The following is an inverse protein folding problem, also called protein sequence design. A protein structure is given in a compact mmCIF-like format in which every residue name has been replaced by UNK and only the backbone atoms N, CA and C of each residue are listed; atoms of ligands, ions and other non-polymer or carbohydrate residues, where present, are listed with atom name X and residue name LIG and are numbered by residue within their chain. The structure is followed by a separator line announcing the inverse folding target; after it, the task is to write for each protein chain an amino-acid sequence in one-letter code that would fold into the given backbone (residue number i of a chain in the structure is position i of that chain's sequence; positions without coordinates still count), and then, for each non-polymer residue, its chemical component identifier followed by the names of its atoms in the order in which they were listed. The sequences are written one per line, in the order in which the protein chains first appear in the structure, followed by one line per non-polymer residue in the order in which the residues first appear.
data_IF_896612750104
#
_entry.id   IF_896612750104
#
_cell.length_a   1.000
_cell.length_b   1.000
_cell.length_c   1.000
_cell.angle_alpha   90.00
_cell.angle_beta   90.00
_cell.angle_gamma   90.00
#
_symmetry.space_group_name_H-M   'P 1'
#
loop_
_entity.id
_entity.type
_entity.pdbx_description
1 polymer ?
#
# COMPACT_ATOMS: atom_id res chain seq x y z
N UNK A 1 -12.36 -8.95 8.14
CA UNK A 1 -11.43 -9.07 8.88
C UNK A 1 -10.05 -8.85 9.08
N UNK A 2 -9.96 -9.05 10.39
CA UNK A 2 -8.19 -8.21 10.46
C UNK A 2 -7.24 -8.89 10.04
N UNK A 3 -7.07 -10.31 9.93
CA UNK A 3 -6.09 -11.22 9.10
C UNK A 3 -6.33 -10.88 8.02
N UNK A 4 -7.33 -10.61 7.31
CA UNK A 4 -7.57 -10.01 5.47
C UNK A 4 -6.26 -8.75 5.44
N UNK A 5 -6.95 -7.94 6.67
CA UNK A 5 -6.15 -6.28 6.42
C UNK A 5 -4.17 -6.88 6.46
N UNK A 6 -3.95 -7.21 7.40
CA UNK A 6 -2.77 -7.78 7.50
C UNK A 6 -1.87 -8.52 6.25
N UNK A 7 -2.77 -9.45 5.96
CA UNK A 7 -1.94 -10.44 4.45
C UNK A 7 -1.69 -9.91 3.51
N UNK A 8 -3.15 -8.79 3.01
CA UNK A 8 -3.21 -7.98 2.05
C UNK A 8 -2.52 -6.89 1.75
N UNK A 9 -2.43 -6.28 3.43
CA UNK A 9 -1.25 -5.48 3.47
C UNK A 9 -0.25 -5.46 3.54
N UNK A 10 0.30 -6.87 3.77
CA UNK A 10 2.16 -6.97 3.36
C UNK A 10 2.41 -7.56 1.80
N UNK A 11 1.14 -8.00 0.85
CA UNK A 11 1.36 -7.83 -0.71
C UNK A 11 1.15 -6.43 -0.94
N UNK A 12 0.49 -5.10 -0.57
CA UNK A 12 0.66 -4.35 -1.10
C UNK A 12 2.25 -3.54 -0.71
N UNK A 13 2.62 -3.47 0.62
CA UNK A 13 3.66 -3.50 1.08
C UNK A 13 5.50 -3.83 -0.01
N UNK A 14 4.58 -5.24 -0.04
CA UNK A 14 5.45 -6.02 -1.36
C UNK A 14 5.77 -5.29 -2.28
N UNK A 15 5.00 -4.45 -2.89
CA UNK A 15 5.02 -3.88 -4.17
C UNK A 15 5.39 -2.49 -4.16
N UNK A 16 5.31 -2.12 -2.56
CA UNK A 16 6.20 -0.72 -2.57
C UNK A 16 7.32 -0.78 -2.20
N UNK A 17 7.90 -2.10 -1.67
CA UNK A 17 8.99 -1.95 -1.47
C UNK A 17 10.16 -2.74 -2.96
N UNK A 18 9.20 -2.75 -4.03
CA UNK A 18 9.78 -2.79 -5.43
C UNK A 18 10.04 -1.75 -6.13
N UNK A 19 8.69 -1.01 -5.89
CA UNK A 19 8.81 0.26 -6.36
C UNK A 19 8.70 0.89 -5.31
N UNK A 20 9.41 2.10 -5.04
CA UNK A 20 8.69 3.00 -3.62
C UNK A 20 7.58 4.09 -3.70
N UNK A 21 7.82 4.50 -5.09
CA UNK A 21 6.86 5.62 -5.51
C UNK A 21 5.77 4.96 -6.55
N UNK A 22 5.06 5.27 -6.54
CA UNK A 22 3.60 4.48 -7.46
C UNK A 22 2.26 5.48 -7.22
N UNK A 23 1.76 5.62 -8.41
CA UNK A 23 0.61 5.85 -8.27
C UNK A 23 -0.42 4.74 -7.81
N UNK A 24 -1.37 5.97 -7.24
CA UNK A 24 -2.43 4.84 -6.74
C UNK A 24 -2.81 3.78 -7.81
N UNK A 25 -2.92 3.99 -9.02
CA UNK A 25 -3.60 3.26 -10.03
C UNK A 25 -2.81 2.04 -10.14
N UNK A 26 -1.18 2.52 -10.48
CA UNK A 26 -0.32 1.66 -10.63
C UNK A 26 -0.40 0.69 -9.78
N UNK A 27 -0.08 1.31 -8.42
CA UNK A 27 0.16 0.36 -7.18
C UNK A 27 -0.96 -0.82 -7.52
N UNK A 28 -2.82 -0.68 -7.37
CA UNK A 28 -3.78 -1.43 -7.69
C UNK A 28 -3.62 -2.33 -8.83
N UNK A 29 -2.95 -1.88 -10.53
CA UNK A 29 -2.96 -2.67 -11.18
C UNK A 29 -1.80 -4.25 -10.49
N UNK A 30 -0.99 -3.65 -9.80
CA UNK A 30 -0.16 -4.79 -9.36
C UNK A 30 -0.75 -5.61 -8.32
N UNK A 31 -2.02 -5.21 -7.78
CA UNK A 31 -2.45 -6.08 -6.68
C UNK A 31 -3.88 -7.01 -7.11
N UNK A 32 -4.39 -6.18 -8.01
CA UNK A 32 -5.95 -6.38 -8.59
C UNK A 32 -6.34 -7.68 -8.28
N UNK A 33 -4.90 -8.44 -8.83
CA UNK A 33 -5.28 -10.38 -8.82
C UNK A 33 -5.61 -11.08 -7.23
N UNK A 34 -5.05 -9.81 -6.62
CA UNK A 34 -4.93 -10.67 -5.32
C UNK A 34 -6.29 -10.43 -4.50
N UNK A 35 -6.72 -8.68 -4.70
CA UNK A 35 -7.72 -8.24 -3.62
C UNK A 35 -8.35 -7.14 -4.45
N UNK A 36 -9.83 -7.25 -3.91
CA UNK A 36 -10.15 -5.96 -4.81
C UNK A 36 -10.26 -4.52 -4.24
N UNK A 37 -10.35 -3.52 -4.91
CA UNK A 37 -10.25 -2.12 -4.73
C UNK A 37 -10.56 -1.73 -3.22
N UNK A 38 -11.55 -2.01 -2.74
CA UNK A 38 -12.30 -1.86 -1.66
C UNK A 38 -11.33 -2.09 -0.73
N UNK A 39 -11.00 -3.60 -0.51
CA UNK A 39 -9.76 -4.04 0.21
C UNK A 39 -8.60 -3.45 0.16
N UNK A 40 -8.09 -3.07 -1.04
CA UNK A 40 -6.80 -2.34 -1.38
C UNK A 40 -6.82 -0.78 -0.74
N UNK A 41 -8.07 0.04 -0.63
CA UNK A 41 -8.10 0.96 -0.31
C UNK A 41 -7.86 1.02 1.51
N UNK A 42 -8.56 -0.11 2.10
CA UNK A 42 -8.89 -0.65 3.30
C UNK A 42 -6.99 -0.53 3.95
N UNK A 43 -6.24 -1.27 2.90
CA UNK A 43 -4.91 -1.49 3.44
C UNK A 43 -3.60 -0.43 3.36
N UNK A 44 -4.34 0.25 2.37
CA UNK A 44 -3.55 1.62 2.47
C UNK A 44 -3.59 2.67 3.52
N UNK A 45 -5.00 2.80 3.99
CA UNK A 45 -5.40 3.27 5.33
C UNK A 45 -4.55 3.07 6.38
N UNK A 46 -4.49 1.44 6.47
CA UNK A 46 -3.80 0.65 7.72
C UNK A 46 -2.30 1.10 7.12
N UNK A 47 -1.49 1.25 6.04
CA UNK A 47 -0.14 1.34 5.79
C UNK A 47 0.10 2.83 6.07
N UNK A 48 -0.90 3.65 6.08
CA UNK A 48 -0.59 5.11 6.63
C UNK A 48 -0.92 5.15 7.73
N UNK A 49 -1.83 4.52 8.72
CA UNK A 49 -1.93 4.67 9.85
C UNK A 49 -0.76 3.79 11.18
N UNK A 50 0.38 3.13 10.09
CA UNK A 50 1.08 2.68 11.08
C UNK A 50 2.34 3.17 10.24
N UNK A 51 2.63 4.21 9.54
CA UNK A 51 3.91 4.84 9.21
C UNK A 51 4.62 4.26 8.02
N UNK A 52 3.78 3.21 7.52
CA UNK A 52 4.69 2.56 6.47
C UNK A 52 4.54 2.97 5.28
N UNK A 53 3.47 3.94 4.37
CA UNK A 53 3.17 4.39 3.60
C UNK A 53 2.82 5.98 3.66
N UNK A 54 2.80 6.75 2.83
CA UNK A 54 2.45 8.36 2.89
C UNK A 54 1.84 8.60 1.68
N UNK A 55 0.84 9.70 0.93
CA UNK A 55 0.58 10.33 0.00
C UNK A 55 1.47 11.44 -0.19
N UNK A 56 2.64 11.47 -1.29
CA UNK A 56 2.99 12.74 -1.64
C UNK A 56 2.43 13.81 -2.19
N UNK A 57 3.19 14.89 -2.40
CA UNK A 57 2.40 16.10 -3.30
C UNK A 57 1.79 15.84 -4.81
N UNK A 58 2.00 14.79 -5.31
CA UNK A 58 1.61 14.25 -6.70
C UNK A 58 0.44 13.95 -6.57
N UNK A 59 0.33 13.15 -5.26
CA UNK A 59 -1.22 12.02 -5.28
C UNK A 59 -0.72 11.04 -5.18
N UNK A 60 0.66 10.57 -5.29
CA UNK A 60 1.16 9.07 -5.62
C UNK A 60 1.82 8.32 -4.15
N UNK A 61 1.78 6.73 -4.01
CA UNK A 61 1.65 6.11 -2.57
C UNK A 61 3.23 6.25 -2.15
N UNK A 62 3.75 6.98 -1.63
CA UNK A 62 5.59 6.59 -1.33
C UNK A 62 5.77 5.14 -0.35
N UNK A 63 6.46 4.59 -0.12
CA UNK A 63 6.96 3.56 0.81
C UNK A 63 7.71 4.59 2.31
N UNK A 64 7.29 4.55 3.03
CA UNK A 64 8.24 5.43 3.96
C UNK A 64 9.26 4.55 4.52
N UNK A 65 10.60 4.90 4.61
CA UNK A 65 11.70 4.35 5.05
C UNK A 65 11.84 4.55 6.53
N UNK A 66 12.63 3.34 6.90
CA UNK A 66 12.60 3.64 8.30
C UNK A 66 13.84 4.51 8.66
N UNK A 67 14.19 4.73 9.75
CA UNK A 67 15.24 5.60 10.36
C UNK A 67 15.81 4.99 11.39
N UNK A 68 16.96 4.73 11.40
CA UNK A 68 17.15 4.48 12.85
C UNK A 68 19.21 4.40 12.60
#
# INVERSE_FOLDING_TARGET
DRLSIYYNGAIVLGELQAKPVQAIIDLYEHVRSSMSFQIFLLCLDWLYLIDAAKVNERGEVELCLSKN
#
